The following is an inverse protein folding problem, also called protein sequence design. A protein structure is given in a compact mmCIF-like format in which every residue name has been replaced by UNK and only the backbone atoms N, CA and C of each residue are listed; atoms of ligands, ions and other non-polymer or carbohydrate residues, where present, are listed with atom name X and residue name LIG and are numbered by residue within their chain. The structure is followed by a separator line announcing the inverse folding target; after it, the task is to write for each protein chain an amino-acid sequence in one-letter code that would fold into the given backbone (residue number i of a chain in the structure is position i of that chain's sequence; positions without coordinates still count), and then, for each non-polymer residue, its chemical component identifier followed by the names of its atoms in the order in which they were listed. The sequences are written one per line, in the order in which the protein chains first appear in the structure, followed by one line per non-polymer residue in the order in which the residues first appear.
data_IF_526348935103
#
_entry.id   IF_526348935103
#
_cell.length_a   1.000
_cell.length_b   1.000
_cell.length_c   1.000
_cell.angle_alpha   90.00
_cell.angle_beta   90.00
_cell.angle_gamma   90.00
#
_symmetry.space_group_name_H-M   'P 1'
#
loop_
_entity.id
_entity.type
_entity.pdbx_description
1 polymer ?
#
# COMPACT_ATOMS: atom_id res chain seq x y z
N UNK A 1 31.81 0.99 -74.35
CA UNK A 1 32.81 1.11 -73.58
C UNK A 1 31.97 1.56 -72.31
N UNK A 2 31.56 2.55 -71.93
CA UNK A 2 30.46 2.97 -70.75
C UNK A 2 29.53 2.32 -70.45
N UNK A 3 28.33 1.44 -70.68
CA UNK A 3 27.64 0.56 -69.80
C UNK A 3 28.05 0.26 -68.50
N UNK A 4 28.82 -0.85 -68.87
CA UNK A 4 29.57 -1.70 -67.88
C UNK A 4 30.36 -0.67 -66.47
N UNK A 5 31.26 -0.01 -66.56
CA UNK A 5 31.32 0.98 -66.20
C UNK A 5 29.99 1.80 -65.41
N UNK A 6 28.91 2.41 -65.74
CA UNK A 6 27.87 2.63 -65.06
C UNK A 6 27.03 1.82 -64.71
N UNK A 7 27.04 0.82 -64.57
CA UNK A 7 26.48 -0.18 -64.11
C UNK A 7 27.29 -0.68 -62.47
N UNK A 8 28.73 -0.69 -62.82
CA UNK A 8 29.55 -1.01 -61.66
C UNK A 8 29.78 0.08 -60.74
N UNK A 9 29.32 1.48 -61.24
CA UNK A 9 29.29 2.46 -60.14
C UNK A 9 27.71 2.25 -59.37
N UNK A 10 26.87 1.95 -60.40
CA UNK A 10 25.85 1.84 -60.08
C UNK A 10 25.24 0.95 -58.29
N UNK A 11 26.17 -0.06 -58.62
CA UNK A 11 26.41 -0.90 -57.73
C UNK A 11 27.21 -0.60 -56.62
N UNK A 12 27.65 0.05 -56.53
CA UNK A 12 28.68 0.66 -55.58
C UNK A 12 28.20 1.70 -54.70
N UNK A 13 27.32 2.44 -55.82
CA UNK A 13 26.27 3.35 -54.69
C UNK A 13 25.51 3.03 -54.07
N UNK A 14 25.07 1.96 -54.22
CA UNK A 14 23.73 1.14 -53.61
C UNK A 14 24.27 0.51 -52.80
N UNK A 15 25.49 -0.31 -52.71
CA UNK A 15 26.18 -1.19 -51.78
C UNK A 15 26.49 0.19 -50.23
N UNK A 16 27.03 1.54 -51.20
CA UNK A 16 26.98 2.46 -49.82
C UNK A 16 25.98 2.98 -48.97
N UNK A 17 24.63 3.14 -49.81
CA UNK A 17 23.45 3.38 -49.05
C UNK A 17 23.16 2.38 -48.02
N UNK A 18 23.40 0.94 -48.63
CA UNK A 18 22.66 0.37 -47.61
C UNK A 18 23.26 0.34 -46.49
N UNK A 19 25.19 0.34 -46.85
CA UNK A 19 25.97 -0.02 -45.58
C UNK A 19 25.49 1.44 -44.05
N UNK A 20 25.44 2.59 -44.85
CA UNK A 20 25.35 3.62 -44.15
C UNK A 20 23.65 3.59 -42.96
N UNK A 21 22.95 2.72 -43.77
CA UNK A 21 21.90 2.47 -43.54
C UNK A 21 21.82 1.98 -42.12
N UNK A 22 22.39 0.50 -42.30
CA UNK A 22 22.67 -0.46 -41.27
C UNK A 22 23.34 0.28 -40.37
N UNK A 23 24.70 1.08 -40.55
CA UNK A 23 25.11 1.80 -39.41
C UNK A 23 24.46 2.85 -38.53
N UNK A 24 23.90 3.42 -39.21
CA UNK A 24 22.80 4.58 -38.83
C UNK A 24 21.69 3.74 -38.02
N UNK A 25 20.91 2.47 -38.52
CA UNK A 25 20.37 1.94 -37.69
C UNK A 25 20.55 1.24 -36.44
N UNK A 26 21.95 0.41 -36.02
CA UNK A 26 22.54 0.46 -35.19
C UNK A 26 23.18 1.37 -34.44
N UNK A 27 23.48 2.65 -34.65
CA UNK A 27 23.64 3.22 -33.74
C UNK A 27 22.30 3.80 -32.88
N UNK A 28 21.59 3.76 -34.06
CA UNK A 28 19.76 4.21 -33.51
C UNK A 28 19.44 3.37 -32.29
N UNK A 29 19.36 1.97 -32.78
CA UNK A 29 19.15 0.78 -31.90
C UNK A 29 19.68 0.95 -30.26
N UNK A 30 21.22 1.24 -30.89
CA UNK A 30 22.19 1.35 -29.52
C UNK A 30 21.58 2.53 -28.73
N UNK A 31 21.34 3.65 -29.16
CA UNK A 31 20.83 5.02 -28.56
C UNK A 31 19.68 4.71 -28.05
N UNK A 32 18.26 4.19 -28.74
CA UNK A 32 17.31 3.47 -27.93
C UNK A 32 16.96 2.61 -27.06
N UNK A 33 18.13 2.14 -26.64
CA UNK A 33 18.34 0.98 -26.08
C UNK A 33 18.78 1.15 -24.62
N UNK A 34 19.76 2.45 -24.59
CA UNK A 34 20.40 3.27 -23.46
C UNK A 34 19.08 3.97 -23.12
N UNK A 35 17.91 4.53 -23.73
CA UNK A 35 17.18 5.49 -23.56
C UNK A 35 15.95 4.83 -22.53
N UNK A 36 15.56 3.66 -23.01
CA UNK A 36 14.57 2.84 -22.34
C UNK A 36 15.31 1.90 -21.52
N UNK A 37 17.11 1.49 -21.25
CA UNK A 37 17.05 1.47 -19.73
C UNK A 37 17.29 2.84 -18.76
N UNK A 38 17.22 4.10 -19.22
CA UNK A 38 17.05 5.25 -18.22
C UNK A 38 15.95 5.12 -18.02
N UNK A 39 14.77 5.02 -18.91
CA UNK A 39 13.52 5.27 -18.63
C UNK A 39 12.93 4.65 -17.42
N UNK A 40 13.42 3.51 -17.54
CA UNK A 40 13.32 2.04 -16.26
C UNK A 40 13.75 2.89 -14.87
N UNK A 41 15.27 3.18 -14.86
CA UNK A 41 15.23 3.73 -13.69
C UNK A 41 14.90 4.99 -13.21
N UNK A 42 14.57 6.36 -14.36
CA UNK A 42 13.68 7.37 -13.72
C UNK A 42 12.36 7.30 -13.48
N UNK A 43 11.61 6.08 -14.14
CA UNK A 43 10.38 5.27 -13.10
C UNK A 43 10.35 4.71 -12.41
N UNK A 44 11.65 3.79 -11.82
CA UNK A 44 12.56 3.43 -10.48
C UNK A 44 12.13 4.74 -8.86
N UNK A 45 12.57 6.23 -9.77
CA UNK A 45 12.83 6.79 -8.87
C UNK A 45 11.83 7.71 -8.84
N UNK A 46 11.06 8.24 -9.77
CA UNK A 46 10.21 8.67 -9.41
C UNK A 46 8.59 7.99 -8.73
N UNK A 47 8.46 6.69 -8.97
CA UNK A 47 8.05 5.77 -8.06
C UNK A 47 8.21 5.93 -6.30
N UNK A 48 9.24 5.81 -6.54
CA UNK A 48 10.34 6.09 -4.78
C UNK A 48 9.63 7.27 -4.26
N UNK A 49 10.35 8.24 -4.83
CA UNK A 49 9.74 9.63 -4.38
C UNK A 49 8.54 10.46 -4.35
N UNK A 50 7.07 9.44 -4.93
CA UNK A 50 6.14 9.20 -4.57
C UNK A 50 5.75 8.48 -3.09
N UNK A 51 6.44 7.30 -2.94
CA UNK A 51 6.32 6.71 -1.70
C UNK A 51 6.91 7.52 -0.61
N UNK A 52 7.99 8.35 -0.71
CA UNK A 52 8.49 9.27 0.43
C UNK A 52 7.25 10.19 0.50
N UNK A 53 6.98 11.18 -0.27
CA UNK A 53 5.86 12.30 -0.68
C UNK A 53 4.54 11.92 0.55
N UNK A 54 4.02 10.40 0.70
CA UNK A 54 3.05 10.12 1.12
C UNK A 54 3.49 9.63 2.39
N UNK A 55 4.89 9.98 3.29
CA UNK A 55 5.03 9.66 4.63
C UNK A 55 3.98 11.52 5.15
N UNK A 56 3.58 11.89 5.06
CA UNK A 56 1.99 12.63 5.60
C UNK A 56 1.59 11.63 5.76
N UNK A 57 1.04 10.87 5.46
CA UNK A 57 0.10 10.04 6.02
C UNK A 57 0.59 8.88 6.59
N UNK A 58 1.62 8.41 7.66
CA UNK A 58 2.13 7.07 7.79
C UNK A 58 3.55 7.19 8.11
N UNK A 59 3.53 7.21 9.32
CA UNK A 59 4.77 6.67 10.13
C UNK A 59 6.01 6.13 9.87
N UNK A 60 6.92 6.78 9.19
CA UNK A 60 8.17 6.45 8.53
C UNK A 60 8.93 5.99 9.34
N UNK A 61 10.32 4.89 9.67
CA UNK A 61 11.03 4.78 10.22
C UNK A 61 12.04 5.24 9.52
N UNK A 62 13.50 5.79 10.75
CA UNK A 62 14.57 6.01 9.82
C UNK A 62 14.79 4.95 9.08
N UNK A 63 15.17 3.88 9.27
CA UNK A 63 15.22 3.08 8.72
C UNK A 63 14.52 2.47 7.08
N UNK A 64 12.99 2.82 6.96
CA UNK A 64 13.02 2.77 5.90
C UNK A 64 13.44 3.71 5.30
N UNK A 65 13.37 4.99 5.85
CA UNK A 65 13.53 6.45 5.05
C UNK A 65 14.96 5.66 4.27
N UNK A 66 16.20 5.46 5.11
CA UNK A 66 17.15 5.36 4.28
C UNK A 66 17.15 4.25 3.47
N UNK A 67 16.59 2.78 3.58
CA UNK A 67 16.29 2.37 2.75
C UNK A 67 15.26 2.62 1.22
N UNK A 68 14.57 3.33 1.35
CA UNK A 68 13.74 4.46 -0.07
C UNK A 68 14.99 5.28 -0.35
N UNK A 69 16.14 6.08 0.19
CA UNK A 69 16.94 6.88 -0.54
C UNK A 69 17.68 6.43 -1.02
N UNK A 70 18.26 5.33 -0.39
CA UNK A 70 19.40 3.83 -0.77
C UNK A 70 18.85 3.58 -2.45
N UNK A 71 17.71 3.33 -2.09
CA UNK A 71 17.19 2.56 -3.40
C UNK A 71 17.42 4.13 -4.63
N UNK A 72 17.22 5.03 -4.52
CA UNK A 72 17.10 6.32 -5.32
C UNK A 72 18.20 7.12 -5.76
N UNK A 73 19.25 6.38 -4.65
CA UNK A 73 21.05 6.85 -4.81
C UNK A 73 21.90 5.23 -5.68
N UNK A 74 21.35 3.73 -5.49
CA UNK A 74 21.67 3.06 -6.44
C UNK A 74 21.00 3.25 -8.01
N UNK A 75 19.44 3.56 -8.19
CA UNK A 75 19.39 3.95 -9.16
C UNK A 75 20.13 5.08 -10.23
N UNK A 76 20.38 6.03 -9.24
CA UNK A 76 21.04 7.18 -9.74
C UNK A 76 22.51 6.74 -10.53
N UNK A 77 23.01 6.64 -9.32
CA UNK A 77 24.75 5.24 -10.01
C UNK A 77 24.71 4.86 -10.78
N UNK A 78 23.36 3.92 -11.04
CA UNK A 78 23.38 3.31 -12.53
C UNK A 78 23.06 4.07 -13.57
N UNK A 79 22.52 4.97 -13.60
CA UNK A 79 22.07 5.63 -14.77
C UNK A 79 22.99 6.43 -15.40
N UNK A 80 24.25 6.97 -13.87
CA UNK A 80 25.60 7.41 -14.25
C UNK A 80 26.65 6.55 -14.73
N UNK A 81 26.27 5.21 -14.53
CA UNK A 81 27.58 4.24 -15.50
C UNK A 81 26.89 4.25 -16.64
N UNK A 82 25.51 4.07 -17.27
CA UNK A 82 24.99 3.74 -18.09
C UNK A 82 25.39 5.18 -19.42
N UNK A 83 25.52 6.10 -18.61
CA UNK A 83 25.15 7.96 -19.08
C UNK A 83 26.69 8.58 -18.62
N UNK A 84 27.61 8.47 -18.59
CA UNK A 84 28.83 8.94 -18.26
C UNK A 84 28.75 10.78 -18.79
N UNK A 85 27.80 11.05 -19.38
CA UNK A 85 27.91 12.89 -20.41
C UNK A 85 26.73 13.20 -19.21
N UNK A 86 26.24 13.18 -18.91
CA UNK A 86 24.98 13.71 -17.88
C UNK A 86 25.78 14.55 -16.73
N UNK A 87 26.03 15.80 -17.02
CA UNK A 87 26.79 16.33 -15.79
C UNK A 87 25.98 16.94 -14.22
N UNK A 88 24.63 16.55 -14.32
CA UNK A 88 23.76 16.72 -13.49
C UNK A 88 23.87 15.48 -12.54
N UNK A 89 23.72 13.84 -13.06
CA UNK A 89 23.42 13.39 -12.41
C UNK A 89 24.36 13.22 -10.83
N UNK A 90 26.07 13.37 -10.98
CA UNK A 90 27.33 13.49 -9.86
C UNK A 90 26.71 14.27 -9.38
N UNK A 91 25.80 15.62 -9.22
CA UNK A 91 25.82 16.45 -8.11
C UNK A 91 24.49 15.43 -7.00
N UNK A 92 23.48 15.09 -8.01
CA UNK A 92 22.53 14.23 -7.41
C UNK A 92 22.83 13.47 -6.81
N UNK A 93 23.36 12.39 -7.12
CA UNK A 93 23.67 11.29 -6.35
C UNK A 93 24.22 12.42 -4.94
N UNK A 94 25.29 13.00 -4.80
CA UNK A 94 25.90 13.87 -3.55
C UNK A 94 25.01 14.46 -2.82
N UNK A 95 23.53 15.20 -3.50
CA UNK A 95 22.80 15.47 -2.60
C UNK A 95 22.11 14.30 -2.12
N UNK A 96 21.86 13.52 -2.62
CA UNK A 96 20.91 12.27 -2.21
C UNK A 96 21.86 11.16 -1.13
N UNK A 97 22.55 10.88 -1.31
CA UNK A 97 24.18 10.70 -0.23
C UNK A 97 24.27 12.12 0.83
N UNK A 98 24.25 13.13 0.87
CA UNK A 98 24.33 13.87 2.29
C UNK A 98 22.78 13.76 3.28
N UNK A 99 21.46 14.27 2.09
CA UNK A 99 20.07 13.46 2.94
C UNK A 99 20.47 12.12 3.46
N UNK A 100 20.50 11.30 3.22
CA UNK A 100 20.91 9.65 3.61
C UNK A 100 21.63 9.92 4.79
N UNK A 101 22.51 10.62 5.20
CA UNK A 101 23.39 10.99 6.42
C UNK A 101 22.91 11.68 7.35
N UNK A 102 22.25 12.56 6.83
CA UNK A 102 21.12 13.85 7.89
C UNK A 102 20.56 12.76 8.53
N UNK A 103 19.20 11.78 7.26
CA UNK A 103 18.71 10.53 7.94
C UNK A 103 19.33 10.09 9.12
N UNK A 104 20.42 9.56 8.69
CA UNK A 104 20.95 8.68 9.90
C UNK A 104 20.81 8.95 11.16
N UNK A 105 21.83 10.34 11.29
CA UNK A 105 21.93 11.18 12.38
C UNK A 105 20.95 11.82 12.53
N UNK A 106 19.61 12.22 12.37
CA UNK A 106 18.68 12.68 12.71
C UNK A 106 17.36 11.66 13.25
N UNK A 107 17.16 10.49 12.81
CA UNK A 107 16.42 9.47 12.82
C UNK A 107 16.98 7.99 13.61
N UNK A 108 17.66 8.10 14.64
CA UNK A 108 18.69 7.06 15.20
C UNK A 108 17.25 5.92 15.90
N UNK A 109 16.46 5.55 14.72
CA UNK A 109 15.72 4.40 15.59
C UNK A 109 14.23 5.06 15.63
N UNK A 110 14.07 6.89 15.58
CA UNK A 110 12.66 7.47 15.82
C UNK A 110 11.82 7.73 14.58
N UNK A 111 10.52 7.58 14.69
CA UNK A 111 9.63 7.74 13.60
C UNK A 111 9.45 9.04 13.66
N UNK A 112 9.29 8.97 12.04
CA UNK A 112 9.42 11.00 11.52
C UNK A 112 7.70 11.05 11.97
N UNK A 113 6.55 10.53 12.10
CA UNK A 113 5.56 11.06 12.68
C UNK A 113 4.60 10.31 13.59
N UNK A 114 3.76 11.37 14.26
CA UNK A 114 2.82 9.93 14.87
C UNK A 114 1.48 9.07 13.93
N UNK A 115 1.64 7.97 14.48
CA UNK A 115 0.48 7.22 13.49
C UNK A 115 -1.06 8.40 13.81
N UNK A 116 -1.52 8.29 12.25
CA UNK A 116 -2.68 9.29 12.25
C UNK A 116 -3.86 8.01 11.65
N UNK A 117 -4.95 7.97 12.71
CA UNK A 117 -6.22 7.30 12.75
C UNK A 117 -6.77 7.58 10.79
N UNK A 118 -7.15 7.13 9.61
CA UNK A 118 -7.40 7.43 8.63
C UNK A 118 -9.38 8.47 8.94
N UNK A 119 -9.53 9.43 8.61
CA UNK A 119 -10.44 9.83 8.57
C UNK A 119 -11.93 9.23 8.07
N UNK A 120 -11.51 8.49 6.99
CA UNK A 120 -12.55 7.76 5.98
C UNK A 120 -12.18 7.07 5.45
N UNK A 121 -12.96 5.61 5.04
CA UNK A 121 -12.81 4.57 4.37
C UNK A 121 -11.99 4.82 3.27
N UNK A 122 -12.27 5.35 2.93
CA UNK A 122 -11.37 5.80 1.04
C UNK A 122 -10.04 6.41 1.68
N UNK A 123 -9.21 7.10 2.14
CA UNK A 123 -8.27 7.33 3.66
C UNK A 123 -7.39 5.49 3.72
N UNK A 124 -8.53 5.21 4.72
CA UNK A 124 -7.89 3.82 5.01
C UNK A 124 -7.47 3.03 4.11
N UNK A 125 -8.37 3.05 2.58
CA UNK A 125 -8.08 2.13 1.68
C UNK A 125 -6.69 2.56 1.19
N UNK A 126 -6.14 3.92 0.76
CA UNK A 126 -5.11 4.42 0.45
C UNK A 126 -3.99 3.98 1.02
N UNK A 127 -3.77 4.07 2.35
CA UNK A 127 -3.27 4.10 3.60
C UNK A 127 -2.49 2.32 3.49
N UNK A 128 -3.69 1.54 3.19
CA UNK A 128 -3.55 0.37 3.14
C UNK A 128 -2.94 -0.35 2.26
N UNK A 129 -3.10 0.49 0.91
CA UNK A 129 -2.03 0.16 -0.39
C UNK A 129 -1.30 0.56 0.17
N UNK A 130 -0.54 1.85 0.50
CA UNK A 130 0.89 2.73 0.42
C UNK A 130 1.76 1.56 1.49
N UNK A 131 1.13 0.92 2.69
CA UNK A 131 1.69 0.25 3.51
C UNK A 131 2.25 -1.33 2.66
N UNK A 132 1.18 -1.93 2.13
CA UNK A 132 1.44 -2.75 0.92
C UNK A 132 2.69 -2.64 0.16
N UNK A 133 2.82 -1.31 -0.58
CA UNK A 133 3.73 -1.13 -1.71
C UNK A 133 4.90 -1.23 -0.99
N UNK A 134 4.73 -0.34 0.32
CA UNK A 134 5.71 -0.35 1.41
C UNK A 134 6.60 -1.57 1.42
N UNK A 135 5.85 -2.43 1.88
CA UNK A 135 6.39 -3.70 2.11
C UNK A 135 7.21 -4.53 1.16
N UNK A 136 6.19 -4.65 0.00
CA UNK A 136 6.84 -4.67 -1.41
C UNK A 136 8.51 -4.52 -1.97
N UNK A 137 8.22 -3.26 -1.57
CA UNK A 137 9.44 -2.77 -1.55
C UNK A 137 10.76 -2.87 -1.25
N UNK A 138 10.56 -3.06 0.29
CA UNK A 138 11.41 -3.45 1.33
C UNK A 138 11.94 -5.29 1.12
N UNK A 139 10.71 -5.70 0.68
CA UNK A 139 11.53 -6.95 0.70
C UNK A 139 12.00 -7.27 -0.95
N UNK A 140 12.17 -6.50 -1.43
CA UNK A 140 12.25 -6.27 -3.02
C UNK A 140 13.73 -6.19 -2.68
N UNK A 141 14.21 -4.76 -2.36
CA UNK A 141 15.28 -4.27 -1.28
C UNK A 141 16.19 -5.46 -0.88
N UNK A 142 15.71 -6.04 0.14
CA UNK A 142 16.25 -7.28 1.13
C UNK A 142 16.59 -8.20 0.11
N UNK A 143 15.36 -9.03 -1.27
CA UNK A 143 16.24 -10.09 -1.93
C UNK A 143 17.68 -9.48 -2.68
N UNK A 144 17.80 -8.48 -2.96
CA UNK A 144 18.94 -7.65 -3.53
C UNK A 144 19.94 -7.79 -2.40
N UNK A 145 19.44 -7.85 -1.30
CA UNK A 145 20.85 -8.02 -0.48
C UNK A 145 21.47 -6.54 0.18
N UNK A 146 20.35 -5.57 -0.20
CA UNK A 146 21.09 -3.96 0.34
C UNK A 146 20.42 -3.94 1.58
N UNK A 147 19.21 -4.82 2.45
CA UNK A 147 19.09 -4.09 2.87
C UNK A 147 19.30 -5.36 4.48
N UNK A 148 20.02 -5.36 6.04
CA UNK A 148 20.23 -6.58 6.11
C UNK A 148 19.55 -7.40 6.98
N UNK A 149 19.43 -8.42 7.21
CA UNK A 149 18.26 -9.15 7.55
C UNK A 149 17.06 -8.84 8.88
N UNK A 150 18.24 -8.57 9.72
CA UNK A 150 17.56 -7.77 10.86
C UNK A 150 16.91 -6.67 10.80
N UNK A 151 17.25 -5.89 10.12
CA UNK A 151 16.50 -4.42 9.96
C UNK A 151 15.35 -4.76 8.84
N UNK A 152 15.50 -5.64 7.78
CA UNK A 152 14.14 -6.19 7.32
C UNK A 152 12.91 -6.72 8.06
N UNK A 153 13.71 -7.92 9.40
CA UNK A 153 12.51 -8.12 10.24
C UNK A 153 11.81 -6.89 11.00
N UNK A 154 12.47 -6.24 11.52
CA UNK A 154 12.15 -5.14 12.59
C UNK A 154 10.86 -4.19 11.66
N UNK A 155 11.53 -4.09 10.30
CA UNK A 155 10.62 -2.63 9.44
C UNK A 155 9.70 -3.74 9.12
N UNK A 156 9.31 -4.84 8.84
CA UNK A 156 8.18 -5.94 8.30
C UNK A 156 7.61 -6.15 9.46
N UNK A 157 7.63 -6.45 10.59
CA UNK A 157 6.82 -6.32 11.52
C UNK A 157 6.26 -5.12 11.90
N UNK A 158 6.76 -4.15 11.56
CA UNK A 158 6.21 -2.17 11.93
C UNK A 158 5.24 -1.91 10.96
N UNK A 159 5.46 -2.61 10.02
CA UNK A 159 4.33 -2.48 8.53
C UNK A 159 3.39 -3.04 8.84
N UNK A 160 3.58 -4.22 9.00
CA UNK A 160 2.63 -5.38 9.36
C UNK A 160 1.51 -5.06 10.74
N UNK A 161 1.85 -4.18 11.72
CA UNK A 161 1.68 -3.90 13.21
C UNK A 161 0.54 -2.70 12.32
N UNK A 162 1.29 -1.57 11.70
CA UNK A 162 0.60 -1.05 10.90
C UNK A 162 -0.64 -0.94 10.18
N UNK A 163 -0.28 -2.56 9.64
CA UNK A 163 -1.55 -2.65 8.32
C UNK A 163 -2.54 -3.18 9.38
N UNK A 164 -2.31 -3.64 10.43
CA UNK A 164 -3.67 -4.23 11.62
C UNK A 164 -4.37 -3.69 11.86
N UNK A 165 -3.56 -2.21 12.66
CA UNK A 165 -3.98 -0.71 13.20
C UNK A 165 -4.63 -0.11 12.45
N UNK A 166 -4.32 0.00 11.13
CA UNK A 166 -5.44 0.62 10.17
C UNK A 166 -6.61 0.05 9.74
N UNK A 167 -6.66 -1.37 10.08
CA UNK A 167 -7.47 -2.18 9.52
C UNK A 167 -9.06 -2.07 10.69
N UNK A 168 -8.06 -2.66 11.77
CA UNK A 168 -8.66 -2.23 13.33
C UNK A 168 -9.74 -1.26 13.11
N UNK A 169 -8.89 -0.05 13.47
CA UNK A 169 -9.33 1.46 13.22
C UNK A 169 -10.44 1.56 12.24
N UNK A 170 -10.75 1.18 10.81
CA UNK A 170 -11.53 1.74 10.02
C UNK A 170 -12.75 0.32 10.16
N UNK A 171 -12.47 -0.72 10.70
CA UNK A 171 -13.77 -1.67 11.56
C UNK A 171 -14.23 -0.94 12.46
N UNK A 172 -13.55 -0.60 13.43
CA UNK A 172 -13.92 0.50 14.86
C UNK A 172 -14.94 1.10 13.78
N UNK A 173 -14.07 2.59 12.87
CA UNK A 173 -15.32 3.33 12.75
C UNK A 173 -16.36 2.69 12.22
N UNK A 174 -16.49 2.01 11.31
CA UNK A 174 -17.53 1.36 10.73
C UNK A 174 -18.69 0.87 11.22
N UNK A 175 -18.05 -0.24 12.39
CA UNK A 175 -19.31 -0.17 13.52
C UNK A 175 -20.20 1.10 14.25
N UNK A 176 -19.27 1.45 14.29
CA UNK A 176 -19.60 3.46 15.07
C UNK A 176 -21.35 3.52 14.25
N UNK A 177 -20.54 3.70 12.65
CA UNK A 177 -21.27 4.07 11.86
C UNK A 177 -22.79 3.19 11.63
N UNK A 178 -22.69 2.26 12.11
CA UNK A 178 -23.61 1.46 11.94
C UNK A 178 -24.35 1.40 13.31
N UNK A 179 -23.93 1.69 14.32
CA UNK A 179 -24.62 1.64 15.43
C UNK A 179 -25.17 2.96 15.72
N UNK A 180 -24.83 3.75 15.15
CA UNK A 180 -25.25 5.25 14.67
C UNK A 180 -26.87 5.01 14.05
N UNK A 181 -26.58 4.06 12.61
CA UNK A 181 -27.43 4.29 11.77
C UNK A 181 -28.44 2.91 12.44
N UNK A 182 -28.63 2.53 13.40
CA UNK A 182 -29.61 1.22 14.29
C UNK A 182 -29.32 0.37 13.66
N UNK A 183 -28.36 -0.09 12.70
CA UNK A 183 -27.90 -1.28 11.97
C UNK A 183 -26.83 -2.30 12.49
N UNK A 184 -27.78 -3.06 13.83
CA UNK A 184 -27.24 -3.40 15.08
C UNK A 184 -26.67 -5.58 14.15
N UNK A 185 -27.07 -5.33 13.12
CA UNK A 185 -26.74 -6.93 12.69
C UNK A 185 -25.28 -6.53 11.53
N UNK A 186 -25.69 -5.40 11.29
CA UNK A 186 -24.33 -5.38 10.50
C UNK A 186 -22.92 -4.63 11.28
N UNK A 187 -23.23 -4.38 12.58
CA UNK A 187 -22.32 -4.07 13.57
C UNK A 187 -21.48 -5.18 13.57
N UNK A 188 -22.52 -6.20 14.30
CA UNK A 188 -22.36 -7.50 14.63
C UNK A 188 -20.78 -8.69 13.83
N UNK A 189 -21.68 -8.32 12.68
CA UNK A 189 -20.99 -8.82 11.32
C UNK A 189 -19.93 -8.32 10.91
N UNK A 190 -19.16 -6.73 10.86
CA UNK A 190 -18.39 -6.17 11.49
C UNK A 190 -16.88 -6.60 12.50
N UNK A 191 -17.59 -7.07 14.09
CA UNK A 191 -17.12 -7.17 15.32
C UNK A 191 -16.63 -8.56 14.54
N UNK A 192 -17.28 -9.78 14.32
CA UNK A 192 -16.87 -10.96 14.12
C UNK A 192 -16.05 -11.08 13.29
N UNK A 193 -15.82 -10.48 11.91
CA UNK A 193 -14.58 -10.46 11.01
C UNK A 193 -13.49 -9.97 11.49
N UNK A 194 -13.24 -8.68 12.35
CA UNK A 194 -12.51 -8.29 12.84
C UNK A 194 -11.81 -9.16 13.82
N UNK A 195 -12.12 -9.95 14.69
CA UNK A 195 -12.27 -11.22 15.51
C UNK A 195 -11.17 -11.84 15.15
N UNK A 196 -11.61 -12.42 13.55
CA UNK A 196 -10.87 -13.39 12.94
C UNK A 196 -9.83 -12.99 12.44
N UNK A 197 -9.67 -11.69 11.96
CA UNK A 197 -8.63 -10.97 11.76
C UNK A 197 -7.39 -11.09 13.07
N UNK A 198 -7.76 -10.67 14.24
CA UNK A 198 -7.04 -10.25 14.94
C UNK A 198 -6.34 -11.99 15.73
N UNK A 199 -6.88 -12.77 16.16
CA UNK A 199 -7.45 -14.06 16.52
C UNK A 199 -6.33 -14.82 16.12
N UNK A 200 -5.84 -14.81 14.59
CA UNK A 200 -5.11 -14.99 13.95
C UNK A 200 -3.86 -14.56 14.23
N UNK A 201 -3.44 -13.27 14.81
CA UNK A 201 -1.92 -13.00 15.30
C UNK A 201 -1.99 -13.05 16.86
N UNK A 202 -0.56 -13.44 16.91
CA UNK A 202 -0.38 -13.27 19.07
C UNK A 202 0.24 -11.97 19.10
N UNK A 203 0.31 -10.65 18.80
CA UNK A 203 1.09 -9.17 19.31
C UNK A 203 0.05 -8.66 20.70
N UNK A 204 1.05 -8.16 21.33
CA UNK A 204 0.23 -7.21 22.74
C UNK A 204 -0.65 -6.08 22.27
N UNK A 205 -0.53 -5.70 21.18
CA UNK A 205 -1.74 -4.89 20.46
C UNK A 205 -2.76 -5.84 20.14
N UNK A 206 -3.24 -6.71 19.30
CA UNK A 206 -4.22 -7.81 18.48
C UNK A 206 -4.72 -8.07 20.10
N UNK A 207 -3.91 -8.34 21.27
CA UNK A 207 -4.80 -8.83 22.17
C UNK A 207 -5.40 -8.13 23.02
N UNK A 208 -4.84 -6.42 22.67
CA UNK A 208 -6.05 -5.53 23.52
C UNK A 208 -7.14 -5.27 22.84
N UNK A 209 -6.83 -5.54 21.50
CA UNK A 209 -7.76 -4.89 20.24
C UNK A 209 -8.95 -6.06 20.34
N UNK A 210 -8.84 -7.57 20.57
CA UNK A 210 -9.35 -8.47 20.83
C UNK A 210 -10.35 -8.41 21.90
N UNK A 211 -9.35 -8.26 23.15
CA UNK A 211 -10.46 -7.57 24.61
C UNK A 211 -11.85 -6.40 23.98
N UNK A 212 -11.21 -5.43 23.42
CA UNK A 212 -12.14 -4.26 23.45
C UNK A 212 -13.16 -4.95 22.33
N UNK A 213 -12.56 -5.48 21.21
CA UNK A 213 -13.36 -5.67 20.16
C UNK A 213 -14.73 -7.25 20.73
N UNK A 214 -14.36 -7.87 21.72
CA UNK A 214 -15.08 -8.60 22.07
C UNK A 214 -16.15 -7.83 23.09
N UNK A 215 -16.04 -7.07 23.48
CA UNK A 215 -17.14 -6.63 24.69
C UNK A 215 -17.44 -5.37 23.82
N UNK A 216 -17.36 -4.87 22.71
CA UNK A 216 -18.23 -3.72 22.07
C UNK A 216 -19.63 -5.14 21.38
N UNK A 217 -18.77 -6.61 21.06
CA UNK A 217 -19.77 -7.74 20.20
C UNK A 217 -20.74 -7.98 21.46
N UNK A 218 -20.67 -8.14 22.74
CA UNK A 218 -21.60 -8.41 23.90
C UNK A 218 -22.43 -7.67 23.75
N UNK A 219 -22.19 -6.43 24.13
CA UNK A 219 -22.75 -5.09 23.91
C UNK A 219 -23.77 -5.15 23.02
N UNK A 220 -23.26 -5.33 21.52
CA UNK A 220 -24.19 -5.17 20.32
C UNK A 220 -24.94 -6.42 20.60
N UNK A 221 -24.91 -7.60 20.93
CA UNK A 221 -25.27 -8.88 21.05
C UNK A 221 -26.67 -8.50 21.80
N UNK A 222 -26.79 -7.71 23.24
CA UNK A 222 -27.07 -7.73 24.18
C UNK A 222 -28.18 -6.79 23.45
N UNK A 223 -28.14 -5.36 23.05
CA UNK A 223 -28.89 -4.41 22.33
C UNK A 223 -29.66 -5.63 21.16
N UNK A 224 -29.13 -6.25 20.72
CA UNK A 224 -30.02 -6.90 19.36
C UNK A 224 -30.77 -7.93 20.56
N UNK A 225 -30.65 -8.78 21.56
CA UNK A 225 -31.49 -9.63 21.87
C UNK A 225 -32.95 -8.71 22.62
N UNK A 226 -32.38 -7.48 23.03
CA UNK A 226 -33.60 -6.66 23.98
C UNK A 226 -34.14 -6.36 23.00
N UNK A 227 -34.05 -5.99 21.32
CA UNK A 227 -34.91 -5.61 20.48
C UNK A 227 -35.68 -6.69 19.94
N UNK A 228 -35.48 -7.66 20.23
CA UNK A 228 -36.24 -9.02 20.01
C UNK A 228 -37.01 -9.23 20.36
N UNK A 229 -36.54 -9.21 21.73
CA UNK A 229 -37.57 -9.62 23.00
C UNK A 229 -39.41 -8.01 23.31
N UNK A 230 -38.79 -6.89 22.76
CA UNK A 230 -39.34 -6.00 22.35
C UNK A 230 -40.70 -5.94 21.53
N UNK A 231 -40.26 -6.48 20.41
CA UNK A 231 -41.28 -6.96 19.31
C UNK A 231 -41.50 -8.36 19.16
N UNK A 232 -41.32 -8.72 19.88
CA UNK A 232 -42.39 -10.26 20.64
C UNK A 232 -43.95 -9.06 20.65
N UNK A 233 -44.61 -10.04 19.51
CA UNK A 233 -46.19 -9.80 20.08
C UNK A 233 -46.28 -9.52 21.46
N UNK A 234 -46.97 -9.29 22.33
CA UNK A 234 -47.19 -9.22 23.69
C UNK A 234 -48.80 -9.87 23.16
N UNK A 235 -48.98 -11.28 23.01
CA UNK A 235 -50.35 -12.03 22.98
C UNK A 235 -51.31 -11.54 23.45
N UNK A 236 -51.93 -10.72 22.49
CA UNK A 236 -53.55 -10.44 22.27
C UNK A 236 -54.58 -11.57 22.14
N UNK A 237 -53.66 -12.27 21.22
CA UNK A 237 -54.23 -13.56 20.49
C UNK A 237 -55.53 -14.03 21.57
N UNK A 238 -54.53 -14.18 22.94
CA UNK A 238 -55.17 -15.08 24.00
C UNK A 238 -56.68 -14.10 24.54
N UNK A 239 -56.48 -12.65 24.44
CA UNK A 239 -58.14 -12.04 24.82
C UNK A 239 -58.64 -12.11 23.76
N UNK A 240 -59.05 -12.28 22.39
CA UNK A 240 -59.28 -12.62 21.16
C UNK A 240 -60.05 -13.78 21.34
N UNK A 241 -59.14 -14.93 21.45
CA UNK A 241 -59.94 -16.24 21.71
C UNK A 241 -60.76 -16.02 23.23
N UNK A 242 -60.75 -15.72 24.34
CA UNK A 242 -61.19 -16.00 25.21
C UNK A 242 -62.79 -14.78 25.22
N UNK A 243 -62.65 -13.73 24.36
CA UNK A 243 -64.24 -13.08 24.38
C UNK A 243 -64.90 -13.78 23.00
N UNK A 244 -64.52 -15.06 22.41
CA UNK A 244 -65.22 -15.39 21.46
C UNK A 244 -65.46 -16.86 21.99
N UNK A 245 -64.91 -17.14 23.67
CA UNK A 245 -65.71 -18.38 23.89
C UNK A 245 -66.42 -18.05 25.28
N UNK A 246 -66.39 -17.03 25.41
CA UNK A 246 -67.56 -16.44 26.93
C UNK A 246 -68.86 -16.75 27.04
N UNK A 247 -69.51 -17.54 28.15
CA UNK A 247 -70.72 -17.63 27.92
C UNK A 247 -71.79 -16.60 27.52
N UNK A 248 -72.26 -16.48 26.38
CA UNK A 248 -73.27 -15.41 25.85
C UNK A 248 -74.13 -15.29 27.45
N UNK A 249 -74.32 -13.99 27.89
CA UNK A 249 -75.17 -13.66 28.25
C UNK A 249 -76.21 -13.34 28.29
N UNK A 250 -77.54 -14.39 28.94
CA UNK A 250 -78.98 -14.66 28.25
C UNK A 250 -79.37 -12.89 29.08
N UNK A 251 -80.04 -12.26 28.10
CA UNK A 251 -81.25 -10.97 28.57
C UNK A 251 -81.43 -11.09 29.76
#
# INVERSE_FOLDING_TARGET
MNIALVVGLCVILLGLIVGYNIMAQQRQRVESSKRQEMAKYIAVIDATEELIGNAHNLPYSGTLLVCLNQKILDALKTMHDIDKTDRSLPQRISDVQAQINQIKQTYQNKESTSFRVPDSDREAISMLKLVKRLRAVIKAEHTKGRLPTQAFVSENSRLEQMQMKINIENVLKRVNDAKIKGQMGTAQQLLKKALDVVSSKSDPYCQSAKESLSAMLEEVNTSLSKGHEANRPKNDENKELDELFAPKKKW
#
